data_IF_884965697607
#
_entry.id   IF_884965697607
#
_cell.length_a   1.000
_cell.length_b   1.000
_cell.length_c   1.000
_cell.angle_alpha   90.00
_cell.angle_beta   90.00
_cell.angle_gamma   90.00
#
_symmetry.space_group_name_H-M   'P 1'
#
loop_
_entity.id
_entity.type
_entity.pdbx_description
1 polymer ?
#
# COMPACT_ATOMS: atom_id res chain seq x y z
N UNK A 1 26.89 -5.22 -32.13
CA UNK A 1 26.95 -5.16 -30.59
C UNK A 1 26.97 -4.16 -29.71
N UNK A 2 25.92 -2.69 -30.60
CA UNK A 2 25.68 -1.04 -29.90
C UNK A 2 25.07 -1.21 -28.93
N UNK A 3 23.63 -2.07 -28.42
CA UNK A 3 22.26 -2.06 -27.80
C UNK A 3 22.71 -1.59 -26.61
N UNK A 4 23.46 -2.97 -26.09
CA UNK A 4 23.27 -3.12 -24.26
C UNK A 4 24.00 -1.93 -23.67
N UNK A 5 24.92 -0.57 -24.16
CA UNK A 5 25.30 0.30 -23.09
C UNK A 5 24.58 1.12 -23.58
N UNK A 6 23.99 1.63 -24.31
CA UNK A 6 22.53 2.52 -24.91
C UNK A 6 21.70 2.27 -23.98
N UNK A 7 20.95 1.36 -23.62
CA UNK A 7 19.58 0.69 -23.19
C UNK A 7 19.77 1.27 -21.72
N UNK A 8 20.94 0.56 -20.63
CA UNK A 8 21.56 0.95 -19.57
C UNK A 8 21.78 2.47 -19.49
N UNK A 9 22.51 3.40 -20.30
CA UNK A 9 22.28 4.77 -19.66
C UNK A 9 21.01 5.60 -19.99
N UNK A 10 20.27 5.08 -20.90
CA UNK A 10 18.78 5.61 -20.89
C UNK A 10 17.95 5.34 -19.91
N UNK A 11 18.05 4.36 -18.94
CA UNK A 11 17.06 3.78 -18.08
C UNK A 11 17.99 4.49 -16.23
N UNK A 12 19.20 4.67 -16.42
CA UNK A 12 19.85 5.32 -15.02
C UNK A 12 20.04 6.82 -15.77
N UNK A 13 19.93 7.29 -16.37
CA UNK A 13 19.59 9.19 -16.72
C UNK A 13 17.63 9.12 -16.69
N UNK A 14 17.01 7.99 -16.82
CA UNK A 14 15.61 8.18 -16.50
C UNK A 14 15.08 7.87 -14.69
N UNK A 15 15.95 7.25 -14.17
CA UNK A 15 16.33 6.97 -12.53
C UNK A 15 16.42 7.90 -12.04
N UNK A 16 17.37 9.14 -12.36
CA UNK A 16 18.01 10.26 -11.84
C UNK A 16 17.24 11.22 -12.20
N UNK A 17 16.94 11.39 -13.51
CA UNK A 17 15.33 12.65 -13.84
C UNK A 17 13.91 12.22 -12.95
N UNK A 18 13.86 10.94 -12.62
CA UNK A 18 12.61 10.82 -11.22
C UNK A 18 12.95 11.27 -10.00
N UNK A 19 14.52 10.69 -9.70
CA UNK A 19 14.51 11.57 -8.44
C UNK A 19 14.73 12.68 -8.01
N UNK A 20 14.94 13.88 -9.26
CA UNK A 20 15.03 14.82 -9.53
C UNK A 20 13.43 15.22 -9.12
N UNK A 21 12.55 15.14 -9.93
CA UNK A 21 11.48 15.15 -9.91
C UNK A 21 11.13 15.58 -8.50
N UNK A 22 11.22 13.84 -8.19
CA UNK A 22 10.82 13.33 -6.68
C UNK A 22 11.39 14.68 -5.30
N UNK A 23 12.80 14.85 -5.63
CA UNK A 23 13.69 15.61 -4.84
C UNK A 23 12.97 17.38 -5.03
N UNK A 24 12.20 17.68 -5.64
CA UNK A 24 11.16 18.95 -5.98
C UNK A 24 9.76 19.15 -5.96
N UNK A 25 9.35 17.62 -5.20
CA UNK A 25 8.01 17.62 -4.21
C UNK A 25 7.37 17.37 -5.73
N UNK A 26 7.79 16.99 -7.02
CA UNK A 26 6.75 16.92 -8.07
C UNK A 26 6.94 15.06 -8.24
N UNK A 27 6.20 14.62 -7.53
CA UNK A 27 6.31 13.14 -7.74
C UNK A 27 4.92 12.32 -8.86
N UNK A 28 3.86 13.75 -8.85
CA UNK A 28 2.90 13.04 -10.10
C UNK A 28 3.67 13.28 -10.80
N UNK A 29 4.58 15.01 -11.59
CA UNK A 29 5.27 14.89 -12.68
C UNK A 29 5.97 13.50 -12.81
N UNK A 30 6.97 12.95 -11.91
CA UNK A 30 7.32 12.01 -12.12
C UNK A 30 6.87 10.61 -12.64
N UNK A 31 5.72 10.32 -12.00
CA UNK A 31 4.58 9.25 -12.69
C UNK A 31 4.30 8.97 -13.55
N UNK A 32 3.34 10.53 -14.13
CA UNK A 32 3.28 10.70 -16.06
C UNK A 32 4.04 10.21 -16.83
N UNK A 33 5.73 10.63 -16.25
CA UNK A 33 6.97 10.60 -16.68
C UNK A 33 7.19 9.11 -17.26
N UNK A 34 7.06 8.27 -16.42
CA UNK A 34 7.23 7.11 -16.20
C UNK A 34 6.16 6.00 -16.72
N UNK A 35 4.57 6.40 -16.52
CA UNK A 35 3.95 6.00 -17.20
C UNK A 35 4.38 6.19 -19.01
N UNK A 36 4.56 7.44 -19.38
CA UNK A 36 4.82 7.79 -20.70
C UNK A 36 5.63 6.80 -21.52
N UNK A 37 7.19 6.62 -20.43
CA UNK A 37 7.86 6.11 -20.57
C UNK A 37 8.14 4.50 -20.99
N UNK A 38 7.40 4.03 -19.88
CA UNK A 38 7.02 2.85 -20.06
C UNK A 38 5.88 2.19 -21.14
N UNK A 39 4.90 3.34 -22.02
CA UNK A 39 4.05 3.35 -22.92
C UNK A 39 4.79 3.54 -24.27
N UNK A 40 6.24 4.51 -24.45
CA UNK A 40 6.51 4.66 -25.62
C UNK A 40 7.57 3.52 -26.04
N UNK A 41 8.34 3.69 -25.29
CA UNK A 41 9.84 3.14 -25.30
C UNK A 41 9.60 1.69 -25.07
N UNK A 42 8.68 1.32 -24.74
CA UNK A 42 8.50 -0.22 -24.13
C UNK A 42 10.02 -0.59 -23.27
N UNK A 43 10.20 0.13 -22.34
CA UNK A 43 11.56 -0.11 -21.36
C UNK A 43 11.03 0.01 -19.86
N UNK A 44 11.25 -0.99 -19.28
CA UNK A 44 10.58 -1.24 -17.82
C UNK A 44 11.90 -0.73 -17.33
N UNK A 45 11.59 0.04 -16.15
CA UNK A 45 12.12 1.02 -15.17
C UNK A 45 12.51 0.13 -14.41
N UNK A 46 13.56 0.40 -13.41
CA UNK A 46 14.26 -0.18 -12.47
C UNK A 46 13.15 -0.36 -11.55
N UNK A 47 13.43 -1.45 -10.58
CA UNK A 47 12.67 -1.58 -9.15
C UNK A 47 13.31 -0.72 -8.28
N UNK A 48 14.04 0.19 -8.17
CA UNK A 48 14.76 1.49 -7.00
C UNK A 48 13.78 2.46 -7.67
N UNK A 49 13.33 2.67 -9.02
CA UNK A 49 12.84 3.37 -9.69
C UNK A 49 11.11 4.04 -9.35
N UNK A 50 10.83 2.42 -9.65
CA UNK A 50 9.67 2.06 -8.78
C UNK A 50 9.33 2.73 -7.43
N UNK A 51 10.29 1.87 -6.69
CA UNK A 51 10.08 2.15 -5.06
C UNK A 51 9.99 3.34 -4.70
N UNK A 52 11.15 4.70 -5.09
CA UNK A 52 11.50 5.84 -4.70
C UNK A 52 9.86 6.32 -4.88
N UNK A 53 9.57 6.31 -6.35
CA UNK A 53 8.64 6.69 -6.93
C UNK A 53 7.27 6.72 -5.83
N UNK A 54 6.66 5.75 -5.66
CA UNK A 54 5.92 4.88 -4.49
C UNK A 54 5.54 5.72 -3.27
N UNK A 55 7.10 5.67 -2.88
CA UNK A 55 6.86 6.17 -1.59
C UNK A 55 6.86 7.83 -1.37
N UNK A 56 7.28 8.05 -2.46
CA UNK A 56 7.11 10.05 -2.47
C UNK A 56 5.60 10.19 -2.67
N UNK A 57 5.04 9.40 -3.62
CA UNK A 57 3.46 9.30 -4.07
C UNK A 57 2.80 9.56 -2.82
N UNK A 58 3.11 8.62 -2.17
CA UNK A 58 2.23 8.22 -0.49
C UNK A 58 2.41 9.32 0.47
N UNK A 59 3.56 9.88 0.55
CA UNK A 59 4.03 11.12 1.48
C UNK A 59 3.62 12.11 1.28
N UNK A 60 3.30 12.20 -0.35
CA UNK A 60 2.21 13.23 -1.32
C UNK A 60 0.98 13.13 -0.73
N UNK A 61 0.21 12.22 -0.67
CA UNK A 61 -1.48 11.96 -0.67
C UNK A 61 -1.78 11.39 -1.64
N UNK A 62 -0.87 11.12 -2.52
CA UNK A 62 -1.15 10.81 -3.90
C UNK A 62 -1.17 8.87 -4.08
N UNK A 63 -2.05 8.21 -3.44
CA UNK A 63 -2.41 6.96 -3.20
C UNK A 63 -2.52 6.25 -4.05
N UNK A 64 -3.87 6.54 -4.87
CA UNK A 64 -4.24 5.89 -6.19
C UNK A 64 -3.37 5.73 -6.68
N UNK A 65 -2.38 7.24 -7.38
CA UNK A 65 -1.01 6.96 -8.28
C UNK A 65 -0.08 6.12 -7.69
N UNK A 66 0.26 5.89 -6.47
CA UNK A 66 0.82 4.77 -6.44
C UNK A 66 0.12 3.15 -6.22
N UNK A 67 -0.52 3.07 -5.82
CA UNK A 67 -1.67 2.16 -6.39
C UNK A 67 -1.50 1.46 -7.87
N UNK A 68 -1.53 2.46 -8.46
CA UNK A 68 -1.35 2.07 -9.93
C UNK A 68 -0.22 1.75 -10.80
N UNK A 69 1.03 2.24 -9.94
CA UNK A 69 2.48 1.79 -10.00
C UNK A 69 3.04 0.17 -9.44
N UNK A 70 2.16 0.32 -8.28
CA UNK A 70 2.25 -1.27 -7.75
C UNK A 70 1.88 -2.22 -8.74
N UNK A 71 0.80 -1.62 -9.11
CA UNK A 71 0.38 -2.56 -10.12
C UNK A 71 1.18 -2.79 -11.61
N UNK A 72 1.66 -1.77 -12.35
CA UNK A 72 2.55 -2.06 -13.18
C UNK A 72 3.63 -2.99 -12.80
N UNK A 73 3.95 -2.49 -11.11
CA UNK A 73 5.04 -3.45 -11.11
C UNK A 73 4.99 -4.82 -11.15
N UNK A 74 3.59 -5.36 -10.86
CA UNK A 74 3.43 -6.36 -10.65
C UNK A 74 2.86 -6.59 -12.17
N UNK A 75 2.90 -5.99 -13.01
CA UNK A 75 2.97 -6.16 -14.81
C UNK A 75 3.64 -6.23 -15.25
N UNK A 76 4.75 -6.05 -14.89
CA UNK A 76 6.45 -6.39 -15.34
C UNK A 76 7.39 -7.89 -14.52
N UNK A 77 6.53 -8.15 -13.58
CA UNK A 77 7.29 -9.37 -12.59
C UNK A 77 8.16 -8.58 -11.49
N UNK A 78 7.91 -7.84 -11.15
CA UNK A 78 8.62 -6.65 -10.30
C UNK A 78 8.30 -7.38 -8.81
N UNK A 79 9.09 -7.75 -8.21
CA UNK A 79 7.98 -7.97 -6.14
C UNK A 79 7.92 -6.46 -6.12
N UNK A 80 6.19 -6.81 -5.62
CA UNK A 80 5.53 -5.82 -5.52
C UNK A 80 6.56 -4.88 -3.97
N UNK A 81 6.48 -3.39 -4.16
CA UNK A 81 6.73 -2.82 -3.00
C UNK A 81 5.53 -2.32 -1.67
N UNK A 82 5.14 -3.08 -0.77
CA UNK A 82 3.75 -3.20 -0.02
C UNK A 82 3.89 -2.31 1.24
N UNK A 83 5.01 -2.43 1.57
CA UNK A 83 5.23 -1.59 3.10
C UNK A 83 5.64 -0.49 3.71
N UNK A 84 5.27 0.12 2.95
CA UNK A 84 4.63 1.95 2.39
C UNK A 84 3.70 2.29 2.47
N UNK A 85 2.90 1.11 2.09
CA UNK A 85 1.58 0.78 1.68
C UNK A 85 0.61 0.69 2.74
N UNK A 86 1.14 -0.44 3.51
CA UNK A 86 0.20 -0.68 5.07
C UNK A 86 1.15 0.50 6.18
N UNK A 87 1.81 1.23 5.90
CA UNK A 87 2.38 2.18 6.78
C UNK A 87 1.52 3.42 6.87
N UNK A 88 1.01 3.78 5.44
CA UNK A 88 0.06 4.94 4.88
C UNK A 88 -1.04 4.39 5.35
N UNK A 89 -1.31 3.24 5.11
CA UNK A 89 -2.74 3.18 5.66
C UNK A 89 -3.17 2.87 7.21
N UNK A 90 -2.67 2.67 7.85
CA UNK A 90 -2.15 2.71 9.19
C UNK A 90 -2.14 4.17 9.73
N UNK A 91 -1.34 4.70 9.28
CA UNK A 91 -1.18 6.32 9.96
C UNK A 91 -2.10 7.49 9.76
N UNK A 92 -2.51 7.13 8.58
CA UNK A 92 -3.50 8.51 7.61
C UNK A 92 -4.66 7.84 6.41
N UNK A 93 -4.46 6.57 6.01
CA UNK A 93 -5.34 6.20 5.01
C UNK A 93 -7.15 5.62 5.53
N UNK A 94 -8.11 5.46 5.16
CA UNK A 94 -9.42 5.01 5.58
C UNK A 94 -9.49 4.24 5.40
N UNK A 95 -11.16 3.63 5.77
CA UNK A 95 -11.17 1.80 5.31
C UNK A 95 -11.19 1.81 3.80
N UNK A 96 -11.48 2.65 3.13
CA UNK A 96 -11.89 2.86 1.42
C UNK A 96 -10.26 2.77 1.15
N UNK A 97 -9.16 2.86 1.72
CA UNK A 97 -7.95 2.76 1.24
C UNK A 97 -7.32 1.19 1.52
N UNK A 98 -7.77 1.23 2.82
CA UNK A 98 -7.56 -0.39 2.89
C UNK A 98 -8.14 -1.20 2.01
N UNK A 99 -9.14 -1.16 1.56
CA UNK A 99 -9.91 -2.25 0.49
C UNK A 99 -9.17 -1.74 -0.65
N UNK A 100 -9.04 -0.66 -1.18
CA UNK A 100 -7.95 -0.23 -2.06
C UNK A 100 -6.77 -1.16 -2.23
N UNK A 101 -5.75 -0.85 -1.44
CA UNK A 101 -5.30 -1.27 -1.50
C UNK A 101 -4.87 -3.30 -1.52
N UNK A 102 -5.75 -3.74 -0.42
CA UNK A 102 -6.35 -4.82 -0.67
C UNK A 102 -6.60 -5.37 -2.20
N UNK A 103 -7.06 -4.73 -2.88
CA UNK A 103 -7.85 -5.32 -4.27
C UNK A 103 -6.63 -5.02 -5.13
N UNK A 104 -5.44 -4.01 -4.75
CA UNK A 104 -4.70 -4.08 -5.75
C UNK A 104 -3.21 -5.08 -5.38
N UNK A 105 -3.10 -5.87 -4.63
CA UNK A 105 -2.61 -6.68 -4.19
C UNK A 105 -3.32 -8.33 -4.13
N UNK A 106 -4.25 -8.26 -5.11
CA UNK A 106 -5.00 -9.29 -5.35
C UNK A 106 -4.87 -10.06 -6.83
N UNK A 107 -4.20 -10.96 -7.17
CA UNK A 107 -4.06 -11.67 -8.51
C UNK A 107 -4.91 -12.03 -8.76
N UNK A 108 -6.11 -12.63 -8.20
CA UNK A 108 -6.81 -13.93 -8.68
C UNK A 108 -8.15 -13.85 -7.97
N UNK A 109 -9.06 -12.53 -7.70
CA UNK A 109 -10.15 -13.12 -6.88
C UNK A 109 -9.89 -13.30 -5.73
N UNK A 110 -9.07 -13.51 -5.04
CA UNK A 110 -8.85 -13.83 -3.69
C UNK A 110 -7.68 -12.65 -2.72
N UNK A 111 -8.54 -12.09 -1.63
CA UNK A 111 -7.15 -11.09 -0.94
C UNK A 111 -6.11 -12.03 -0.41
N UNK A 112 -4.87 -11.56 -0.28
CA UNK A 112 -4.15 -12.56 0.61
C UNK A 112 -4.67 -12.57 2.17
N UNK A 113 -4.76 -13.41 2.95
CA UNK A 113 -5.27 -13.34 4.00
C UNK A 113 -4.23 -12.51 5.54
N UNK A 114 -2.97 -12.63 4.54
CA UNK A 114 -1.93 -12.31 5.50
C UNK A 114 -2.07 -10.54 5.50
N UNK A 115 -2.17 -10.20 4.00
CA UNK A 115 -2.35 -8.92 4.14
C UNK A 115 -3.32 -8.50 5.23
N UNK A 116 -4.38 -9.06 4.77
CA UNK A 116 -5.60 -8.73 5.78
C UNK A 116 -5.53 -8.13 7.30
N UNK A 117 -4.45 -8.83 7.43
CA UNK A 117 -4.17 -9.93 8.78
C UNK A 117 -3.51 -8.60 9.54
N UNK A 118 -2.28 -8.41 8.55
CA UNK A 118 -1.36 -7.00 8.63
C UNK A 118 -2.38 -5.81 8.75
N UNK A 119 -2.96 -5.45 7.80
CA UNK A 119 -3.43 -4.08 7.96
C UNK A 119 -4.47 -4.45 9.06
N UNK A 120 -5.11 -4.77 9.62
CA UNK A 120 -5.67 -5.09 10.84
C UNK A 120 -4.81 -4.95 12.05
N UNK A 121 -3.66 -5.55 12.56
CA UNK A 121 -2.47 -5.30 12.52
C UNK A 121 -1.77 -4.11 12.89
N UNK A 122 -2.37 -3.30 11.54
CA UNK A 122 -1.34 -1.85 11.75
C UNK A 122 -2.29 -0.75 12.10
N UNK A 123 -4.00 -0.81 11.69
CA UNK A 123 -4.83 0.09 11.69
C UNK A 123 -5.21 -0.50 13.85
N UNK A 124 -4.98 -1.63 14.55
CA UNK A 124 -5.14 -2.09 15.86
C UNK A 124 -4.00 -1.10 16.12
N UNK A 125 -2.61 -1.24 15.89
CA UNK A 125 -1.54 -0.41 16.32
C UNK A 125 -1.81 1.13 16.37
N UNK A 126 -2.41 1.69 15.76
CA UNK A 126 -2.46 2.96 15.17
C UNK A 126 -3.97 3.37 16.12
N UNK A 127 -4.58 2.83 17.13
CA UNK A 127 -5.88 3.19 17.67
C UNK A 127 -6.99 3.48 16.72
N UNK A 128 -7.02 3.35 15.55
CA UNK A 128 -7.92 3.36 13.91
C UNK A 128 -9.15 2.17 14.19
N UNK A 129 -9.49 2.24 15.75
CA UNK A 129 -11.18 1.05 15.28
C UNK A 129 -11.92 0.53 14.25
N UNK A 130 -12.62 2.40 14.45
CA UNK A 130 -13.91 2.53 13.40
C UNK A 130 -13.25 2.12 12.04
N UNK A 131 -12.09 2.74 11.51
CA UNK A 131 -11.50 2.14 10.01
C UNK A 131 -11.55 0.55 10.30
N UNK A 132 -11.06 -0.34 11.29
CA UNK A 132 -10.74 -1.39 11.05
C UNK A 132 -12.39 -2.07 10.92
N UNK A 133 -13.12 -1.64 11.71
CA UNK A 133 -14.42 -2.35 11.66
C UNK A 133 -14.92 -1.93 10.34
N UNK A 134 -14.58 -1.02 9.84
CA UNK A 134 -15.27 -0.48 8.40
C UNK A 134 -14.34 -1.61 7.26
N UNK A 135 -13.25 -1.68 7.43
CA UNK A 135 -12.53 -2.60 6.85
C UNK A 135 -13.14 -3.98 6.77
N UNK A 136 -13.67 -4.31 7.58
CA UNK A 136 -13.73 -5.62 7.98
C UNK A 136 -15.20 -6.25 7.77
N UNK A 137 -16.57 -4.94 7.72
CA UNK A 137 -17.06 -5.30 7.30
C UNK A 137 -17.65 -5.05 5.39
N UNK A 138 -16.24 -4.66 4.89
CA UNK A 138 -15.95 -4.72 3.33
C UNK A 138 -15.29 -6.14 2.78
N UNK A 139 -14.70 -6.87 4.29
CA UNK A 139 -13.82 -7.94 3.58
C UNK A 139 -14.58 -8.90 3.62
N UNK A 140 -14.12 -10.09 2.38
CA UNK A 140 -15.03 -11.20 1.98
C UNK A 140 -15.56 -12.10 3.19
N UNK A 141 -16.56 -12.62 3.15
CA UNK A 141 -16.72 -13.61 4.76
C UNK A 141 -16.17 -14.97 4.90
N UNK A 142 -15.23 -15.28 4.02
CA UNK A 142 -13.81 -16.21 4.32
C UNK A 142 -12.85 -15.64 4.86
N UNK A 143 -12.61 -14.38 5.07
CA UNK A 143 -11.43 -14.30 5.83
C UNK A 143 -12.11 -13.50 7.12
N UNK A 144 -13.51 -12.86 7.27
CA UNK A 144 -14.12 -12.56 8.26
C UNK A 144 -14.09 -13.43 9.72
N UNK A 145 -14.33 -14.99 8.95
CA UNK A 145 -15.24 -16.15 10.02
C UNK A 145 -13.76 -16.64 10.45
N UNK A 146 -12.50 -16.33 10.02
CA UNK A 146 -11.17 -17.09 10.44
C UNK A 146 -10.80 -16.53 12.36
N UNK A 147 -10.61 -17.35 12.94
CA UNK A 147 -10.39 -17.24 14.49
C UNK A 147 -8.86 -16.46 14.60
N UNK A 148 -8.23 -16.03 13.36
CA UNK A 148 -7.37 -15.55 13.69
C UNK A 148 -7.60 -13.96 13.68
N UNK A 149 -8.98 -13.72 13.01
CA UNK A 149 -9.29 -12.32 12.87
C UNK A 149 -10.18 -11.70 13.74
N UNK A 150 -11.46 -12.84 14.05
CA UNK A 150 -12.38 -12.65 15.46
C UNK A 150 -11.32 -12.39 16.51
N UNK A 151 -10.27 -13.52 16.65
CA UNK A 151 -9.51 -13.06 18.33
C UNK A 151 -8.72 -11.91 18.05
N UNK A 152 -8.42 -10.95 16.97
CA UNK A 152 -7.89 -9.65 16.87
C UNK A 152 -8.91 -8.55 17.43
N UNK A 153 -10.39 -8.95 17.02
CA UNK A 153 -11.49 -7.96 17.25
C UNK A 153 -11.69 -8.24 18.61
N UNK A 154 -11.58 -9.77 19.10
CA UNK A 154 -12.23 -10.34 20.38
C UNK A 154 -10.78 -9.61 22.05
N UNK A 155 -10.01 -9.95 21.25
CA UNK A 155 -8.67 -9.54 22.56
C UNK A 155 -8.37 -7.95 22.82
N UNK A 156 -9.29 -7.09 22.83
CA UNK A 156 -9.70 -5.87 22.84
C UNK A 156 -10.76 -5.33 23.46
N UNK A 157 -12.33 -6.38 23.29
CA UNK A 157 -13.45 -6.59 24.20
C UNK A 157 -13.65 -6.42 25.46
N UNK A 158 -12.35 -7.46 25.97
CA UNK A 158 -11.88 -7.16 27.68
C UNK A 158 -11.32 -6.19 28.33
N UNK A 159 -11.20 -4.86 27.88
CA UNK A 159 -10.35 -3.76 28.41
C UNK A 159 -11.16 -2.94 28.93
N UNK A 160 -12.73 -2.93 28.82
CA UNK A 160 -13.71 -1.94 29.25
C UNK A 160 -14.90 -2.41 30.27
N UNK A 161 -14.72 -3.48 31.38
CA UNK A 161 -15.80 -3.72 31.66
C UNK A 161 -15.13 -4.48 32.84
N UNK A 162 -14.33 -3.39 33.84
CA UNK A 162 -13.46 -3.22 35.09
C UNK A 162 -13.97 -2.32 36.01
N UNK A 163 -14.50 -1.30 36.33
CA UNK A 163 -14.23 -0.53 37.50
C UNK A 163 -16.07 0.06 37.45
N UNK A 164 -16.49 -1.30 37.80
CA UNK A 164 -17.13 -1.52 39.52
C UNK A 164 -17.77 -0.01 40.18
N UNK A 165 -18.91 -0.32 40.00
CA UNK A 165 -20.42 0.37 40.40
C UNK A 165 -19.07 -0.42 42.26
N UNK A 166 -19.61 1.23 42.96
CA UNK A 166 -19.15 1.14 44.29
C UNK A 166 -20.85 2.04 45.08
N UNK A 167 -22.09 1.66 45.27
CA UNK A 167 -22.91 1.78 45.86
C UNK A 167 -22.37 1.29 47.14
N UNK A 168 -21.80 1.99 48.15
CA UNK A 168 -21.99 2.19 50.08
C UNK A 168 -22.70 3.36 50.11
N UNK A 169 -23.56 3.56 50.97
CA UNK A 169 -24.17 4.08 52.25
C UNK A 169 -23.77 5.73 52.43
#
# INVERSE_FOLDING_TARGET
MIEKKGVSGARYAFELLVNAYCCKNRAMDACNLLHDYVRQNHLCPWQTTYKVLISKLLVQGAFKDALNLLGLMQSHGIPPHIDPFFEFVSKSGTGDDAIAFMNAMTTKKFPSISVALRLFKALFKAQRHDEAQDFLSNIPIYIRNRDDVLNLFCSKKFSKDTTTTTVSV
#
